data_IF_542806959481
#
_entry.id   IF_542806959481
#
_cell.length_a   1.000
_cell.length_b   1.000
_cell.length_c   1.000
_cell.angle_alpha   90.00
_cell.angle_beta   90.00
_cell.angle_gamma   90.00
#
_symmetry.space_group_name_H-M   'P 1'
#
loop_
_entity.id
_entity.type
_entity.pdbx_description
1 polymer ?
#
# COMPACT_ATOMS: atom_id res chain seq x y z
N UNK A 1 24.98 23.18 5.73
CA UNK A 1 25.59 21.82 4.88
C UNK A 1 24.33 20.81 4.50
N UNK A 2 23.74 20.73 3.38
CA UNK A 2 22.31 20.29 2.91
C UNK A 2 23.20 18.64 2.85
N UNK A 3 22.59 17.93 3.39
CA UNK A 3 22.99 16.05 3.49
C UNK A 3 22.28 16.01 2.16
N UNK A 4 22.64 14.99 1.44
CA UNK A 4 22.55 14.46 -0.23
C UNK A 4 21.37 14.24 -0.17
N UNK A 5 20.45 13.83 -0.66
CA UNK A 5 19.25 12.98 -1.37
C UNK A 5 19.84 11.91 -1.27
N UNK A 6 18.66 10.67 -0.20
CA UNK A 6 18.82 9.66 0.41
C UNK A 6 19.25 8.79 -1.22
N UNK A 7 20.04 7.93 -1.88
CA UNK A 7 19.56 7.34 -3.10
C UNK A 7 18.35 6.40 -2.80
N UNK A 8 17.38 6.69 -3.97
CA UNK A 8 16.66 5.61 -3.65
C UNK A 8 16.90 4.20 -4.20
N UNK A 9 16.01 3.11 -3.48
CA UNK A 9 16.47 1.54 -3.53
C UNK A 9 17.22 1.64 -5.19
N UNK A 10 18.07 0.25 -5.19
CA UNK A 10 18.61 0.28 -6.44
C UNK A 10 17.29 -0.43 -7.16
N UNK A 11 17.17 0.14 -8.41
CA UNK A 11 16.07 -0.36 -9.43
C UNK A 11 16.53 -1.60 -9.86
N UNK A 12 15.34 -2.40 -9.64
CA UNK A 12 15.34 -3.65 -10.53
C UNK A 12 15.52 -3.50 -11.72
N UNK A 13 16.16 -4.31 -12.90
CA UNK A 13 16.28 -4.24 -14.07
C UNK A 13 14.50 -4.29 -14.93
N UNK A 14 14.20 -3.22 -15.01
CA UNK A 14 12.96 -2.87 -15.67
C UNK A 14 11.60 -2.37 -14.88
N UNK A 15 11.66 -1.94 -13.64
CA UNK A 15 10.59 -1.57 -12.96
C UNK A 15 11.58 -0.02 -11.83
N UNK A 16 11.02 0.94 -12.32
CA UNK A 16 11.56 2.10 -11.32
C UNK A 16 9.95 2.71 -10.91
N UNK A 17 10.89 3.11 -9.36
CA UNK A 17 9.62 4.07 -8.34
C UNK A 17 9.64 5.05 -7.79
N UNK A 18 9.10 6.15 -8.05
CA UNK A 18 9.78 7.31 -7.14
C UNK A 18 8.33 7.69 -6.45
N UNK A 19 8.77 7.92 -5.10
CA UNK A 19 7.80 8.16 -4.14
C UNK A 19 7.82 9.40 -3.31
N UNK A 20 6.42 9.96 -3.24
CA UNK A 20 6.78 11.74 -2.71
C UNK A 20 5.72 11.85 -1.45
N UNK A 21 6.25 11.57 -0.33
CA UNK A 21 5.11 11.79 1.09
C UNK A 21 3.76 12.53 0.86
N UNK A 22 2.98 12.25 1.28
CA UNK A 22 1.82 12.96 1.33
C UNK A 22 1.59 13.76 2.43
N UNK A 23 0.81 14.60 1.74
CA UNK A 23 0.09 16.32 2.75
C UNK A 23 -0.55 15.60 3.91
N UNK A 24 -0.67 16.12 5.16
CA UNK A 24 -1.74 16.12 5.83
C UNK A 24 -2.80 15.89 5.18
N UNK A 25 -3.58 14.63 6.33
CA UNK A 25 -5.23 14.09 6.01
C UNK A 25 -4.90 12.71 5.90
N UNK A 26 -5.82 12.39 4.46
CA UNK A 26 -6.03 10.81 4.46
C UNK A 26 -5.14 10.03 3.54
N UNK A 27 -4.27 11.05 3.11
CA UNK A 27 -3.19 10.82 2.25
C UNK A 27 -1.91 10.43 2.18
N UNK A 28 -0.91 9.15 2.63
CA UNK A 28 0.38 8.89 3.22
C UNK A 28 1.39 9.37 2.04
N UNK A 29 0.86 8.86 0.78
CA UNK A 29 2.01 9.19 -0.02
C UNK A 29 1.69 8.95 -1.50
N UNK A 30 2.23 9.41 -2.43
CA UNK A 30 2.09 9.55 -4.03
C UNK A 30 2.91 8.87 -4.55
N UNK A 31 2.80 7.93 -4.95
CA UNK A 31 3.95 7.26 -6.89
C UNK A 31 3.58 7.34 -7.59
N UNK A 32 5.07 7.21 -8.70
CA UNK A 32 4.92 6.95 -9.96
C UNK A 32 5.49 6.02 -10.20
N UNK A 33 5.33 4.63 -11.15
CA UNK A 33 6.61 4.01 -11.54
C UNK A 33 6.34 4.30 -12.85
N UNK A 34 7.23 2.74 -13.34
CA UNK A 34 7.85 2.90 -14.94
C UNK A 34 8.16 1.59 -15.40
N UNK A 35 7.68 1.02 -16.19
CA UNK A 35 7.83 -0.48 -16.44
C UNK A 35 8.66 -0.46 -17.71
N UNK A 36 9.88 -0.50 -17.68
CA UNK A 36 10.84 -0.65 -19.41
C UNK A 36 10.84 -2.11 -19.65
N UNK A 37 10.87 -2.82 -19.61
CA UNK A 37 10.78 -4.13 -19.53
C UNK A 37 9.51 -5.34 -19.09
N UNK A 38 9.07 -6.04 -19.14
CA UNK A 38 8.15 -7.25 -18.53
C UNK A 38 8.79 -7.73 -17.75
N UNK A 39 8.18 -7.32 -16.78
CA UNK A 39 8.83 -7.94 -15.27
C UNK A 39 8.04 -8.53 -13.91
N UNK A 40 8.08 -9.52 -13.15
CA UNK A 40 6.98 -10.05 -12.29
C UNK A 40 7.65 -9.45 -11.12
N UNK A 41 6.74 -8.74 -9.93
CA UNK A 41 7.17 -8.23 -8.90
C UNK A 41 6.22 -8.68 -7.62
N UNK A 42 6.94 -9.11 -6.38
CA UNK A 42 5.54 -9.52 -5.23
C UNK A 42 5.05 -7.83 -4.95
N UNK A 43 3.91 -7.99 -4.68
CA UNK A 43 2.81 -6.98 -4.11
C UNK A 43 2.98 -7.61 -2.72
N UNK A 44 3.42 -6.74 -1.50
CA UNK A 44 3.83 -7.32 -0.19
C UNK A 44 1.99 -6.87 0.78
N UNK A 45 1.67 -7.82 1.66
CA UNK A 45 0.67 -7.73 2.42
C UNK A 45 0.88 -6.07 3.36
N UNK A 46 -0.51 -5.39 3.27
CA UNK A 46 -0.84 -4.41 3.16
C UNK A 46 -2.30 -4.28 3.61
N UNK A 47 -2.18 -3.39 4.75
CA UNK A 47 -3.69 -2.86 5.15
C UNK A 47 -3.87 -1.52 4.77
N UNK A 48 -3.44 -1.00 4.11
CA UNK A 48 -3.31 0.69 3.58
C UNK A 48 -4.02 0.67 2.39
N UNK A 49 -5.37 1.34 1.63
CA UNK A 49 -6.31 1.33 0.49
C UNK A 49 -5.11 1.91 -0.17
N UNK A 50 -5.09 1.88 -1.25
CA UNK A 50 -4.42 2.52 -2.74
C UNK A 50 -5.26 2.95 -3.46
N UNK A 51 -5.62 3.80 -4.43
CA UNK A 51 -5.76 4.06 -5.48
C UNK A 51 -4.39 4.06 -6.26
N UNK A 52 -4.67 3.35 -7.89
CA UNK A 52 -3.61 3.45 -8.42
C UNK A 52 -3.82 3.54 -10.08
N UNK A 53 -3.13 3.89 -11.13
CA UNK A 53 -3.80 4.63 -12.22
C UNK A 53 -2.75 3.66 -13.24
N UNK A 54 -2.99 3.06 -14.45
CA UNK A 54 -2.30 2.25 -15.09
C UNK A 54 -2.27 2.51 -16.58
N UNK A 55 -1.42 3.25 -16.96
CA UNK A 55 -1.41 3.94 -18.56
C UNK A 55 -0.18 2.86 -19.72
N UNK A 56 -0.86 2.18 -20.28
CA UNK A 56 -0.52 0.92 -21.08
C UNK A 56 -1.54 1.62 -22.36
N UNK A 57 -0.53 1.56 -23.47
CA UNK A 57 -0.54 1.64 -25.18
C UNK A 57 -1.85 2.66 -25.42
N UNK A 58 -1.76 3.80 -24.47
CA UNK A 58 -2.62 5.08 -24.62
C UNK A 58 -3.83 4.96 -23.96
N UNK A 59 -4.41 3.66 -23.34
CA UNK A 59 -5.24 3.87 -22.65
C UNK A 59 -4.84 3.57 -20.83
N UNK A 60 -5.70 4.31 -20.47
CA UNK A 60 -5.82 4.25 -18.78
C UNK A 60 -6.89 3.82 -17.93
N UNK A 61 -6.51 2.31 -17.07
CA UNK A 61 -7.37 1.91 -16.30
C UNK A 61 -6.96 2.40 -14.81
N UNK A 62 -8.43 2.45 -13.79
CA UNK A 62 -8.02 2.89 -12.33
C UNK A 62 -8.45 2.08 -11.43
N UNK A 63 -7.43 1.61 -10.59
CA UNK A 63 -7.10 0.65 -10.02
C UNK A 63 -7.42 0.62 -8.40
N UNK A 64 -8.79 -0.04 -7.45
CA UNK A 64 -8.45 0.58 -6.49
C UNK A 64 -8.58 -0.95 -5.64
N UNK A 65 -7.12 -0.86 -4.79
CA UNK A 65 -6.97 -1.73 -3.75
C UNK A 65 -7.46 -1.30 -2.22
N UNK A 66 -7.85 -2.72 -1.67
CA UNK A 66 -8.15 -2.79 0.20
C UNK A 66 -7.12 -3.44 0.74
N UNK A 67 -7.52 -4.15 1.52
CA UNK A 67 -6.16 -4.51 2.86
C UNK A 67 -5.89 -6.05 2.11
N UNK A 68 -4.90 -6.29 1.79
CA UNK A 68 -4.02 -7.52 2.00
C UNK A 68 -3.41 -8.48 2.64
N UNK A 69 -3.61 -9.52 3.28
CA UNK A 69 -3.45 -10.22 4.12
C UNK A 69 -2.24 -11.83 3.93
N UNK A 70 -1.62 -11.50 2.37
CA UNK A 70 -0.88 -11.98 1.85
C UNK A 70 -0.23 -11.63 0.67
N UNK A 71 1.25 -11.84 0.43
CA UNK A 71 1.59 -11.22 -0.77
C UNK A 71 1.19 -11.95 -2.65
N UNK A 72 1.16 -11.22 -3.18
CA UNK A 72 0.60 -11.72 -4.47
C UNK A 72 1.70 -11.17 -4.86
N UNK A 73 2.11 -12.02 -6.68
CA UNK A 73 2.78 -11.93 -8.33
C UNK A 73 2.06 -11.07 -8.50
N UNK A 74 2.56 -9.58 -9.59
CA UNK A 74 2.29 -8.91 -10.17
C UNK A 74 2.48 -9.19 -11.48
N UNK A 75 2.43 -8.59 -12.14
CA UNK A 75 3.17 -8.58 -13.88
C UNK A 75 3.22 -7.05 -14.34
N UNK A 76 4.38 -6.66 -14.68
CA UNK A 76 4.33 -5.52 -15.17
C UNK A 76 4.90 -5.61 -16.87
N UNK A 77 3.41 -5.41 -17.38
CA UNK A 77 3.84 -5.08 -19.07
C UNK A 77 5.18 -3.88 -19.60
N UNK A 78 6.12 -4.22 -20.58
CA UNK A 78 6.52 -3.38 -20.99
C UNK A 78 6.05 -1.98 -21.24
N UNK A 79 6.56 -1.05 -21.41
CA UNK A 79 6.14 0.57 -21.50
C UNK A 79 4.91 1.22 -20.45
N UNK A 80 4.44 -0.08 -19.13
CA UNK A 80 3.71 0.58 -18.42
C UNK A 80 3.91 1.23 -18.10
N UNK A 81 3.09 2.84 -17.65
CA UNK A 81 3.40 3.43 -16.57
C UNK A 81 2.16 3.54 -15.65
N UNK A 82 2.51 3.90 -13.92
CA UNK A 82 2.17 3.80 -13.17
C UNK A 82 2.10 5.04 -12.41
N UNK A 83 1.20 5.56 -11.42
CA UNK A 83 0.86 6.40 -10.78
C UNK A 83 -0.20 6.26 -9.67
N UNK A 84 -0.25 6.43 -8.34
CA UNK A 84 -1.03 5.94 -7.66
C UNK A 84 -0.82 6.94 -6.26
N UNK A 85 -1.99 6.71 -5.45
CA UNK A 85 -1.56 6.81 -3.97
C UNK A 85 -2.18 6.12 -3.04
N UNK A 86 -1.26 5.91 -2.16
CA UNK A 86 -1.36 5.17 -0.97
C UNK A 86 -2.25 5.97 0.06
N UNK A 87 -3.41 5.49 0.86
CA UNK A 87 -4.19 6.53 1.74
C UNK A 87 -3.68 5.49 3.49
N UNK A 88 -3.37 6.76 4.03
CA UNK A 88 -3.29 6.87 5.86
C UNK A 88 -4.45 5.72 6.44
N UNK A 89 -3.67 4.55 7.22
CA UNK A 89 -4.85 4.08 7.77
C UNK A 89 -6.12 4.34 8.69
N UNK A 90 -7.33 4.38 7.96
CA UNK A 90 -8.15 4.86 8.41
C UNK A 90 -8.80 5.68 7.32
N UNK A 91 -8.61 5.64 6.37
CA UNK A 91 -8.85 6.22 5.40
C UNK A 91 -9.29 5.42 4.18
N UNK A 92 -10.79 5.22 3.95
CA UNK A 92 -11.20 4.69 2.48
C UNK A 92 -12.53 5.43 1.96
N UNK A 93 -12.98 4.42 1.28
CA UNK A 93 -13.86 5.19 0.08
C UNK A 93 -15.57 4.50 0.76
N UNK A 94 -16.57 5.29 1.23
CA UNK A 94 -17.30 4.17 1.26
C UNK A 94 -18.56 3.38 0.52
N UNK A 95 -18.84 3.79 -0.31
CA UNK A 95 -19.28 3.26 -1.52
C UNK A 95 -18.01 1.93 -2.11
N UNK A 96 -16.63 1.96 -1.85
CA UNK A 96 -16.20 0.61 -1.83
C UNK A 96 -15.46 -0.11 0.06
N UNK A 97 -16.22 -0.28 0.57
CA UNK A 97 -16.04 -1.19 1.89
C UNK A 97 -14.87 -1.47 2.02
N UNK A 98 -14.12 -1.71 2.63
CA UNK A 98 -12.54 -2.52 2.34
C UNK A 98 -12.35 -3.88 3.06
N UNK A 99 -13.78 -4.04 3.55
CA UNK A 99 -13.84 -5.70 3.58
C UNK A 99 -13.74 -6.26 2.81
N UNK A 100 -14.78 -5.81 1.57
CA UNK A 100 -14.88 -6.42 0.04
C UNK A 100 -13.98 -6.35 -0.72
N UNK A 101 -13.11 -5.44 -0.51
CA UNK A 101 -11.63 -5.42 -1.41
C UNK A 101 -11.00 -6.15 -1.01
N UNK A 102 -10.72 -6.78 0.41
CA UNK A 102 -9.90 -7.36 1.05
C UNK A 102 -9.19 -8.68 0.16
N UNK A 103 -8.09 -8.40 0.18
CA UNK A 103 -7.46 -10.19 -1.02
C UNK A 103 -8.02 -10.00 -2.19
N UNK A 104 -8.48 -8.44 -2.89
CA UNK A 104 -8.49 -8.76 -4.05
C UNK A 104 -7.72 -7.65 -4.93
N UNK A 105 -7.02 -8.73 -5.66
CA UNK A 105 -6.55 -8.09 -6.37
C UNK A 105 -6.56 -6.61 -7.02
N UNK A 106 -7.54 -6.79 -7.67
CA UNK A 106 -8.07 -5.20 -8.29
C UNK A 106 -9.22 -4.81 -8.50
N UNK A 107 -10.15 -4.12 -7.81
CA UNK A 107 -11.17 -3.42 -8.22
C UNK A 107 -11.02 -1.96 -9.56
N UNK A 108 -11.49 -2.36 -10.51
CA UNK A 108 -11.20 -1.48 -11.71
C UNK A 108 -12.64 -0.69 -11.33
N UNK A 109 -12.33 0.80 -11.54
CA UNK A 109 -12.99 1.74 -11.89
C UNK A 109 -13.83 1.88 -12.77
N UNK A 110 -15.04 2.28 -13.33
CA UNK A 110 -15.25 2.49 -14.27
C UNK A 110 -14.68 3.49 -14.92
N UNK A 111 -14.06 3.97 -16.38
CA UNK A 111 -13.53 5.11 -17.33
C UNK A 111 -14.90 5.46 -18.54
N UNK A 112 -14.90 5.96 -18.66
CA UNK A 112 -15.89 6.87 -19.44
C UNK A 112 -15.11 6.84 -21.13
N UNK A 113 -15.76 6.40 -21.81
CA UNK A 113 -14.63 7.04 -23.54
C UNK A 113 -14.05 8.66 -23.64
N UNK A 114 -14.63 9.47 -23.06
CA UNK A 114 -13.50 10.70 -22.48
C UNK A 114 -12.52 10.76 -21.82
N UNK A 115 -12.46 9.72 -21.02
CA UNK A 115 -11.26 9.60 -20.08
C UNK A 115 -11.51 10.11 -18.78
N UNK A 116 -12.62 10.15 -18.69
CA UNK A 116 -13.75 10.28 -17.19
C UNK A 116 -13.80 9.10 -16.18
N UNK A 117 -13.17 9.45 -14.82
CA UNK A 117 -13.63 8.22 -14.07
C UNK A 117 -15.25 8.57 -13.33
N UNK A 118 -15.73 7.10 -12.88
CA UNK A 118 -16.53 7.25 -12.76
C UNK A 118 -17.02 6.97 -11.63
N UNK A 119 -17.35 7.79 -10.13
CA UNK A 119 -17.39 8.21 -8.85
C UNK A 119 -18.58 8.15 -8.20
N UNK A 120 -19.42 7.28 -7.67
CA UNK A 120 -20.48 7.69 -6.90
C UNK A 120 -21.57 8.77 -7.79
N UNK A 121 -21.42 7.44 -9.47
CA UNK A 121 -22.21 8.31 -10.68
C UNK A 121 -22.06 9.74 -11.15
N UNK A 122 -20.82 9.78 -10.39
CA UNK A 122 -20.66 11.36 -10.92
C UNK A 122 -19.04 11.31 -11.85
N UNK A 123 -19.31 11.99 -12.80
CA UNK A 123 -17.81 11.93 -13.71
C UNK A 123 -16.80 12.93 -13.19
N UNK A 124 -15.51 12.34 -12.83
CA UNK A 124 -14.23 13.30 -12.45
C UNK A 124 -13.72 13.01 -13.46
N UNK A 125 -12.81 14.06 -13.63
CA UNK A 125 -11.29 14.63 -14.63
C UNK A 125 -10.36 13.38 -14.19
N UNK A 126 -9.35 13.00 -15.27
CA UNK A 126 -8.35 11.67 -14.72
C UNK A 126 -7.27 12.77 -14.06
N UNK A 127 -6.97 12.31 -13.11
CA UNK A 127 -5.93 13.26 -12.58
C UNK A 127 -4.59 12.95 -13.04
N UNK A 128 -3.86 13.73 -13.21
CA UNK A 128 -2.21 13.41 -13.53
C UNK A 128 -1.12 12.81 -12.70
N UNK A 129 -0.18 12.80 -12.69
CA UNK A 129 0.84 12.26 -11.63
C UNK A 129 1.10 14.06 -10.50
N UNK A 130 0.76 14.68 -11.50
CA UNK A 130 1.67 16.17 -11.17
C UNK A 130 0.45 16.70 -9.96
N UNK A 131 -0.79 16.50 -10.11
CA UNK A 131 -2.10 16.85 -8.80
C UNK A 131 -2.85 15.74 -8.70
N UNK A 132 -2.33 14.59 -8.51
CA UNK A 132 -3.08 13.40 -7.78
C UNK A 132 -3.46 14.14 -6.52
N UNK A 133 -2.50 14.55 -5.51
CA UNK A 133 -3.63 14.86 -4.12
C UNK A 133 -4.12 16.28 -3.84
N UNK A 134 -4.33 16.93 -5.37
CA UNK A 134 -5.37 17.63 -5.43
C UNK A 134 -6.77 17.04 -5.98
N UNK A 135 -6.44 16.01 -6.37
CA UNK A 135 -7.73 15.06 -6.69
C UNK A 135 -8.34 14.59 -5.73
N UNK A 136 -7.63 13.77 -5.12
CA UNK A 136 -7.54 13.00 -3.66
C UNK A 136 -8.13 14.25 -2.76
N UNK A 137 -7.77 15.52 -2.71
CA UNK A 137 -8.13 16.50 -1.64
C UNK A 137 -9.88 16.16 -1.91
N UNK A 138 -10.17 17.08 -3.35
CA UNK A 138 -11.35 17.25 -4.02
C UNK A 138 -12.33 15.88 -3.64
N UNK A 139 -11.82 14.40 -3.83
CA UNK A 139 -12.64 13.08 -3.44
C UNK A 139 -13.01 13.79 -1.90
N UNK A 140 -12.10 13.93 -0.83
CA UNK A 140 -12.24 14.09 0.33
C UNK A 140 -13.28 14.90 0.61
N UNK A 141 -13.06 16.43 0.43
CA UNK A 141 -14.21 17.30 0.47
C UNK A 141 -15.28 17.43 -0.12
N UNK A 142 -15.97 16.20 -1.10
CA UNK A 142 -16.98 15.61 -1.70
C UNK A 142 -17.27 14.73 -0.72
N UNK A 143 -16.77 14.19 0.72
CA UNK A 143 -17.54 12.91 1.40
C UNK A 143 -16.88 11.86 0.77
N UNK A 144 -16.26 11.42 -0.27
CA UNK A 144 -16.43 10.47 -1.16
C UNK A 144 -14.93 9.45 -0.43
N UNK A 145 -13.78 10.17 0.04
CA UNK A 145 -13.01 9.91 1.08
C UNK A 145 -13.63 9.95 2.39
N UNK A 146 -13.19 9.31 3.09
CA UNK A 146 -13.34 9.70 4.37
C UNK A 146 -12.27 8.93 5.24
N UNK A 147 -11.24 9.92 6.38
CA UNK A 147 -11.03 9.80 7.15
C UNK A 147 -11.03 9.79 8.32
N UNK A 148 -10.46 8.34 9.24
CA UNK A 148 -10.96 8.69 10.75
C UNK A 148 -9.74 8.50 11.03
N UNK A 149 -9.03 9.61 12.18
CA UNK A 149 -7.80 9.23 13.18
C UNK A 149 -7.80 8.72 13.78
N UNK A 150 -8.98 8.33 14.74
CA UNK A 150 -8.89 7.37 15.77
C UNK A 150 -8.33 5.80 14.79
N UNK A 151 -8.74 5.22 13.98
CA UNK A 151 -8.56 4.60 13.69
C UNK A 151 -6.66 4.25 12.90
N UNK A 152 -6.34 5.62 13.15
CA UNK A 152 -4.85 5.54 12.81
C UNK A 152 -3.81 5.34 14.06
N UNK A 153 -4.54 6.20 15.02
CA UNK A 153 -4.21 6.18 15.89
C UNK A 153 -4.24 4.54 16.63
N UNK A 154 -5.08 4.12 16.70
CA UNK A 154 -5.43 2.32 17.33
C UNK A 154 -4.39 1.51 16.48
N UNK A 155 -4.24 2.15 14.75
CA UNK A 155 -3.06 1.45 14.03
C UNK A 155 -2.15 1.38 14.56
N UNK A 156 -1.40 2.33 15.56
CA UNK A 156 0.07 2.35 15.71
C UNK A 156 -0.33 2.04 17.53
N UNK A 157 -0.82 1.27 18.25
CA UNK A 157 -0.66 0.81 19.25
C UNK A 157 -1.05 1.72 20.43
N UNK A 158 -1.95 3.14 20.18
CA UNK A 158 -2.37 4.36 20.71
C UNK A 158 -3.69 3.56 21.74
N UNK A 159 -3.73 3.65 23.03
CA UNK A 159 -4.77 3.48 23.90
C UNK A 159 -5.80 4.40 23.94
N UNK A 160 -6.79 4.41 23.12
CA UNK A 160 -7.92 5.66 22.90
C UNK A 160 -8.81 4.98 24.20
N UNK A 161 -8.69 6.02 24.85
CA UNK A 161 -9.18 6.17 26.53
C UNK A 161 -10.89 6.73 26.33
N UNK A 162 -10.64 7.50 25.16
CA UNK A 162 -12.52 8.20 24.90
C UNK A 162 -13.61 7.28 24.22
N UNK A 163 -13.26 6.24 23.98
CA UNK A 163 -14.27 5.49 23.37
C UNK A 163 -14.58 4.05 23.83
N UNK A 164 -15.46 3.33 24.11
CA UNK A 164 -16.00 1.73 24.17
C UNK A 164 -15.06 1.45 23.41
N UNK A 165 -14.56 0.32 23.73
CA UNK A 165 -13.29 -0.64 23.20
C UNK A 165 -14.23 -1.58 21.57
N UNK A 166 -15.39 -1.43 22.06
CA UNK A 166 -16.01 -2.15 21.14
C UNK A 166 -16.85 -0.93 19.86
N UNK A 167 -16.67 -0.06 20.24
CA UNK A 167 -16.62 1.09 19.28
C UNK A 167 -15.70 1.36 18.80
N UNK A 168 -14.49 1.09 19.06
CA UNK A 168 -13.69 1.30 18.70
C UNK A 168 -13.15 0.17 17.56
N UNK A 169 -12.85 -0.81 17.83
CA UNK A 169 -12.96 -2.51 16.75
C UNK A 169 -14.13 -1.82 16.02
N UNK A 170 -15.08 -1.68 16.24
CA UNK A 170 -16.39 -1.22 14.73
C UNK A 170 -15.58 -0.35 14.35
N UNK A 171 -14.51 0.45 14.57
CA UNK A 171 -14.20 1.60 13.54
C UNK A 171 -13.39 1.29 12.82
N UNK A 172 -12.47 0.41 13.37
CA UNK A 172 -11.39 0.02 12.93
C UNK A 172 -11.57 -1.22 11.62
N UNK A 173 -12.63 -2.27 12.09
CA UNK A 173 -12.84 -2.89 10.91
C UNK A 173 -13.94 -2.41 9.98
N UNK A 174 -14.57 -1.25 10.14
CA UNK A 174 -15.52 -0.29 9.18
C UNK A 174 -14.32 0.43 8.06
N UNK A 175 -13.24 0.78 8.51
CA UNK A 175 -12.76 1.98 7.55
C UNK A 175 -11.31 0.88 7.47
N UNK A 176 -11.12 -0.04 8.12
CA UNK A 176 -9.64 -1.27 7.42
C UNK A 176 -10.11 -2.47 6.97
N UNK A 177 -11.61 -3.42 6.73
CA UNK A 177 -11.96 -4.50 6.47
C UNK A 177 -11.56 -5.43 6.94
N UNK A 178 -10.64 -5.45 8.02
CA UNK A 178 -9.93 -6.37 9.07
C UNK A 178 -10.12 -5.96 10.53
N UNK A 179 -10.08 -7.28 11.24
CA UNK A 179 -9.86 -7.18 12.61
C UNK A 179 -8.13 -6.29 13.05
N UNK A 180 -7.98 -5.69 14.15
CA UNK A 180 -6.51 -5.13 14.57
C UNK A 180 -5.45 -6.03 14.56
N UNK A 181 -6.28 -7.44 14.91
CA UNK A 181 -5.14 -9.01 15.76
C UNK A 181 -4.50 -8.42 14.15
N UNK A 182 -4.94 -8.63 12.56
CA UNK A 182 -4.52 -8.68 11.30
C UNK A 182 -3.22 -7.52 11.06
N UNK A 183 -3.51 -6.36 12.03
CA UNK A 183 -2.37 -5.17 11.84
C UNK A 183 -0.89 -6.14 11.91
N UNK A 184 -0.77 -6.39 12.92
CA UNK A 184 0.66 -6.83 14.12
C UNK A 184 1.22 -7.83 13.39
N UNK A 185 0.77 -9.00 13.11
CA UNK A 185 1.85 -9.88 11.84
C UNK A 185 2.23 -9.05 10.69
N UNK A 186 1.52 -8.60 9.82
CA UNK A 186 1.62 -7.77 8.57
C UNK A 186 3.06 -6.42 9.22
N UNK A 187 2.68 -5.67 9.94
CA UNK A 187 3.88 -4.76 10.19
C UNK A 187 4.91 -5.31 10.80
N UNK A 188 5.14 -6.85 11.59
CA UNK A 188 6.09 -7.17 11.72
C UNK A 188 6.94 -7.79 10.64
N UNK A 189 6.21 -8.51 10.09
CA UNK A 189 6.91 -8.89 8.58
C UNK A 189 7.48 -7.97 7.91
N UNK A 190 6.88 -6.44 7.55
CA UNK A 190 7.83 -5.73 6.76
C UNK A 190 8.52 -5.19 7.25
N UNK A 191 8.79 -5.19 9.07
CA UNK A 191 10.33 -5.04 10.04
C UNK A 191 11.10 -6.02 9.55
N UNK A 192 10.38 -6.85 9.09
CA UNK A 192 11.44 -8.04 9.68
C UNK A 192 12.56 -7.92 7.86
N UNK A 193 11.65 -7.64 6.81
CA UNK A 193 12.29 -7.93 5.52
C UNK A 193 12.59 -6.67 5.53
N UNK A 194 12.73 -5.31 5.93
CA UNK A 194 13.45 -4.19 6.11
C UNK A 194 14.86 -4.09 7.07
N UNK A 195 15.15 -4.76 8.08
CA UNK A 195 16.09 -5.27 8.86
C UNK A 195 16.79 -6.10 7.62
N UNK A 196 16.46 -7.21 6.96
CA UNK A 196 16.76 -8.51 6.09
C UNK A 196 17.59 -7.24 5.01
N UNK A 197 16.95 -6.69 4.42
CA UNK A 197 17.86 -6.01 3.19
C UNK A 197 18.34 -5.22 3.72
N UNK A 198 18.44 -4.35 5.19
CA UNK A 198 19.50 -3.21 5.67
C UNK A 198 20.97 -4.36 5.60
N UNK A 199 20.70 -5.12 5.69
CA UNK A 199 22.11 -6.73 5.71
C UNK A 199 21.89 -6.99 7.36
N UNK A 200 21.26 -7.37 7.80
CA UNK A 200 20.90 -7.46 8.79
C UNK A 200 20.94 -9.66 9.17
N UNK A 201 21.72 -10.08 10.19
CA UNK A 201 21.77 -11.74 9.68
C UNK A 201 20.31 -11.93 10.63
N UNK A 202 19.91 -13.05 9.43
CA UNK A 202 18.78 -14.04 9.72
C UNK A 202 18.42 -13.84 11.70
N UNK A 203 19.56 -14.75 12.00
CA UNK A 203 19.57 -14.82 13.38
C UNK A 203 18.69 -13.79 14.41
N UNK A 204 19.61 -12.34 14.17
CA UNK A 204 19.84 -11.28 14.85
C UNK A 204 17.53 -10.74 14.50
N UNK A 205 17.50 -11.30 13.45
CA UNK A 205 16.38 -10.50 12.64
C UNK A 205 15.27 -11.33 13.48
N UNK A 206 15.11 -12.86 13.68
CA UNK A 206 14.29 -13.86 14.56
C UNK A 206 14.46 -13.09 16.20
N UNK A 207 15.05 -12.43 16.57
CA UNK A 207 14.83 -11.86 17.59
C UNK A 207 14.21 -10.55 17.94
N UNK A 208 14.77 -9.49 16.86
CA UNK A 208 14.96 -8.55 16.65
C UNK A 208 13.23 -7.67 16.30
N UNK A 209 12.75 -8.81 15.52
CA UNK A 209 11.83 -8.62 15.12
C UNK A 209 10.44 -9.80 15.90
N UNK A 210 11.07 -10.29 17.23
CA UNK A 210 9.82 -10.62 17.86
C UNK A 210 9.35 -12.35 16.93
N UNK A 211 10.29 -12.87 16.44
CA UNK A 211 9.91 -13.69 16.18
C UNK A 211 10.30 -15.51 17.13
N UNK A 212 9.81 -17.01 17.10
CA UNK A 212 10.22 -17.80 17.68
C UNK A 212 10.88 -18.44 17.23
N UNK A 213 11.07 -18.55 16.36
CA UNK A 213 12.28 -19.36 15.52
C UNK A 213 12.55 -18.89 13.59
N UNK A 214 13.53 -18.92 13.56
CA UNK A 214 13.58 -19.13 12.00
C UNK A 214 13.10 -19.54 11.38
N UNK A 215 12.17 -20.79 11.62
CA UNK A 215 11.16 -21.46 10.48
C UNK A 215 9.69 -20.46 10.76
N UNK A 216 9.76 -19.83 12.03
CA UNK A 216 8.19 -19.23 12.28
C UNK A 216 8.34 -17.75 11.47
N UNK A 217 9.63 -16.91 11.29
CA UNK A 217 10.31 -16.50 10.58
C UNK A 217 9.78 -16.29 8.83
N UNK A 218 10.53 -17.05 8.65
CA UNK A 218 10.32 -17.82 7.22
C UNK A 218 8.80 -18.19 6.56
N UNK A 219 8.18 -18.67 7.36
CA UNK A 219 7.03 -18.79 6.66
C UNK A 219 6.21 -17.70 7.17
N UNK A 220 5.94 -16.59 7.88
CA UNK A 220 5.34 -15.33 8.21
C UNK A 220 6.12 -14.23 6.66
N UNK A 221 7.27 -14.30 6.42
CA UNK A 221 7.83 -13.42 5.99
C UNK A 221 7.63 -13.91 4.14
N UNK A 222 7.34 -15.10 4.30
CA UNK A 222 7.18 -15.53 2.52
C UNK A 222 5.53 -15.61 2.06
N UNK A 223 4.84 -15.60 3.54
CA UNK A 223 3.11 -15.42 3.58
C UNK A 223 3.10 -13.85 2.68
N UNK A 224 3.61 -13.21 3.55
CA UNK A 224 3.05 -11.68 3.73
C UNK A 224 4.14 -10.70 2.76
N UNK A 225 5.18 -11.42 2.53
CA UNK A 225 5.82 -10.51 1.89
C UNK A 225 6.56 -11.13 0.20
N UNK A 226 6.07 -12.41 0.34
CA UNK A 226 6.19 -13.22 -0.89
C UNK A 226 7.67 -13.83 -1.00
N UNK A 227 8.73 -13.24 -0.82
CA UNK A 227 10.27 -13.89 -0.58
C UNK A 227 10.51 -14.20 0.76
N UNK A 228 11.56 -15.38 1.09
CA UNK A 228 12.29 -15.95 2.00
C UNK A 228 13.18 -15.09 2.42
N UNK A 229 13.51 -14.96 3.92
CA UNK A 229 14.78 -14.53 4.59
C UNK A 229 15.88 -14.10 3.83
N UNK A 230 16.19 -15.24 3.03
CA UNK A 230 17.73 -15.34 2.46
C UNK A 230 17.48 -14.77 1.51
N UNK A 231 16.40 -15.06 0.42
CA UNK A 231 15.88 -13.88 -0.26
C UNK A 231 15.98 -12.75 -0.91
N UNK A 232 16.10 -12.10 0.69
CA UNK A 232 15.27 -10.69 0.78
C UNK A 232 17.06 -10.20 1.23
N UNK A 233 17.83 -11.03 2.10
CA UNK A 233 19.31 -10.63 2.48
C UNK A 233 20.00 -10.54 1.12
N UNK A 234 19.99 -11.54 0.28
CA UNK A 234 20.58 -11.32 -0.64
C UNK A 234 20.13 -9.79 -1.85
N UNK A 235 18.82 -9.38 -1.86
CA UNK A 235 18.66 -8.58 -2.48
C UNK A 235 18.11 -8.57 -3.84
N UNK A 236 18.07 -7.32 -4.70
CA UNK A 236 18.21 -8.21 -6.08
C UNK A 236 16.49 -7.90 -6.78
N UNK A 237 15.86 -7.68 -5.92
CA UNK A 237 14.33 -7.71 -6.18
C UNK A 237 13.72 -6.40 -6.32
N UNK A 238 12.74 -5.96 -6.81
CA UNK A 238 11.58 -4.83 -5.91
C UNK A 238 10.83 -5.54 -4.74
N UNK A 239 11.02 -4.48 -3.94
CA UNK A 239 10.09 -4.15 -2.74
C UNK A 239 9.74 -3.32 -2.14
N UNK A 240 8.09 -2.76 -2.31
CA UNK A 240 7.73 -1.36 -1.47
C UNK A 240 7.54 -1.51 -0.27
N UNK A 241 7.90 -1.45 0.62
CA UNK A 241 8.86 -1.61 2.25
C UNK A 241 7.95 -0.44 2.93
#
# INVERSE_FOLDING_TARGET
MHAPPDPGPPGHVGLSIDVVSGPAGPLARVWTAKCDSPTDFSSIASVNPRIGFVRVGGATTVHLRGPETRAATLSCPRDAEYFGADFRLGAYLPMFPPARLANLQDAMLPVLPDGRIVLDGRAWEMPAPQNLDVFIGRLARAGLLVFDPLVEELGHGGAVRAVPERTAQSRFVRAVGLPRRKLQPIERARHAARLLRAGAAIADVVFDAGYYDQPHLTRAVRQLIGYTPAELARGGMFLDL
#
